data_IF_213915963064
#
_entry.id   IF_213915963064
#
_cell.length_a   1.000
_cell.length_b   1.000
_cell.length_c   1.000
_cell.angle_alpha   90.00
_cell.angle_beta   90.00
_cell.angle_gamma   90.00
#
_symmetry.space_group_name_H-M   'P 1'
#
loop_
_entity.id
_entity.type
_entity.pdbx_description
1 polymer ?
#
# COMPACT_ATOMS: atom_id res chain seq x y z
N UNK A 1 -17.61 -11.00 8.55
CA UNK A 1 -16.79 -9.65 9.21
C UNK A 1 -16.60 -8.90 8.17
N UNK A 2 -17.65 -7.57 8.17
CA UNK A 2 -17.19 -6.35 7.22
C UNK A 2 -16.35 -5.68 7.62
N UNK A 3 -14.78 -6.14 7.18
CA UNK A 3 -13.32 -5.56 7.31
C UNK A 3 -13.49 -4.30 6.75
N UNK A 4 -12.91 -2.91 7.65
CA UNK A 4 -12.90 -1.87 6.57
C UNK A 4 -11.44 -1.67 6.54
N UNK A 5 -11.54 -0.99 5.39
CA UNK A 5 -9.98 -0.69 4.88
C UNK A 5 -9.77 1.00 4.33
N UNK A 6 -8.54 1.53 5.16
CA UNK A 6 -8.26 2.26 4.25
C UNK A 6 -7.09 2.38 3.72
N UNK A 7 -7.11 3.12 1.98
CA UNK A 7 -5.67 3.05 1.41
C UNK A 7 -5.34 4.72 1.75
N UNK A 8 -3.90 4.69 1.53
CA UNK A 8 -3.30 5.90 1.44
C UNK A 8 -2.81 6.10 0.35
N UNK A 9 -2.63 7.98 -0.83
CA UNK A 9 -2.17 7.44 -1.46
C UNK A 9 -1.31 9.18 -1.17
N UNK A 10 -0.67 9.92 -1.65
CA UNK A 10 0.23 11.38 -1.46
C UNK A 10 1.65 11.48 -1.67
N UNK A 11 1.95 12.33 -1.86
CA UNK A 11 4.00 12.80 -2.51
C UNK A 11 4.49 12.37 -1.03
N UNK A 12 5.55 12.14 -1.23
CA UNK A 12 6.36 12.14 -0.32
C UNK A 12 6.44 13.41 0.86
N UNK A 13 6.88 12.91 2.03
CA UNK A 13 6.45 14.00 2.67
C UNK A 13 5.85 14.26 3.39
N UNK A 14 4.03 14.27 2.93
CA UNK A 14 2.81 14.42 3.10
C UNK A 14 2.55 14.37 4.43
N UNK A 15 2.63 13.65 4.99
CA UNK A 15 2.41 13.04 6.29
C UNK A 15 1.25 12.12 6.50
N UNK A 16 1.34 10.76 5.08
CA UNK A 16 0.61 9.78 5.64
C UNK A 16 1.41 8.79 6.24
N UNK A 17 2.76 8.86 6.87
CA UNK A 17 3.11 7.98 7.63
C UNK A 17 2.38 7.97 9.33
N UNK A 18 2.39 9.79 9.31
CA UNK A 18 1.67 10.11 10.82
C UNK A 18 -0.06 9.67 10.95
N UNK A 19 -0.91 9.34 9.36
CA UNK A 19 -1.76 9.20 9.40
C UNK A 19 -1.81 7.51 9.80
N UNK A 20 -1.08 6.74 9.40
CA UNK A 20 -0.57 5.23 9.42
C UNK A 20 -0.32 5.09 11.27
N UNK A 21 0.60 6.27 11.73
CA UNK A 21 0.76 6.63 13.42
C UNK A 21 -0.41 6.42 13.85
N UNK A 22 -1.05 7.37 13.50
CA UNK A 22 -2.53 7.91 14.45
C UNK A 22 -3.63 7.02 14.24
N UNK A 23 -4.19 6.09 13.19
CA UNK A 23 -5.01 5.02 12.73
C UNK A 23 -4.25 3.89 13.64
N UNK A 24 -3.06 3.85 13.60
CA UNK A 24 -2.92 2.25 14.46
C UNK A 24 -2.92 2.31 15.70
N UNK A 25 -3.05 3.61 16.37
CA UNK A 25 -3.44 3.98 17.99
C UNK A 25 -5.03 3.66 18.00
N UNK A 26 -5.56 3.99 16.78
CA UNK A 26 -6.90 3.55 16.95
C UNK A 26 -7.41 1.88 16.54
N UNK A 27 -6.62 1.32 16.55
CA UNK A 27 -6.92 -0.42 16.25
C UNK A 27 -6.63 -0.91 15.24
N UNK A 28 -6.50 -0.19 13.97
CA UNK A 28 -6.08 -0.38 12.44
C UNK A 28 -4.80 -1.01 12.80
N UNK A 29 -4.53 -2.08 11.61
CA UNK A 29 -3.27 -2.95 11.45
C UNK A 29 -3.06 -2.32 10.44
N UNK A 30 -1.93 -1.61 10.17
CA UNK A 30 -0.96 -1.28 9.10
C UNK A 30 -0.17 -2.32 8.23
N UNK A 31 -0.40 -2.30 7.34
CA UNK A 31 -0.01 -2.66 5.84
C UNK A 31 0.88 -2.04 4.75
N UNK A 32 2.05 -2.13 4.03
CA UNK A 32 2.09 -1.41 3.07
C UNK A 32 2.77 -2.04 1.62
N UNK A 33 1.93 -1.62 0.95
CA UNK A 33 2.89 -2.06 -0.94
C UNK A 33 4.26 -1.57 -0.48
N UNK A 34 4.70 -0.64 -0.44
CA UNK A 34 6.43 -0.75 -0.42
C UNK A 34 6.96 -1.60 0.25
N UNK A 35 6.51 -2.26 1.73
CA UNK A 35 7.22 -3.24 2.65
C UNK A 35 7.12 -4.64 1.52
N UNK A 36 5.77 -5.05 0.78
CA UNK A 36 6.18 -6.11 -0.05
C UNK A 36 6.97 -5.94 -1.04
N UNK A 37 7.06 -4.78 -1.73
CA UNK A 37 8.25 -4.55 -2.62
C UNK A 37 10.10 -4.77 -2.05
N UNK A 38 10.26 -4.17 -0.97
CA UNK A 38 11.07 -4.45 -0.60
C UNK A 38 11.93 -5.81 0.21
N UNK A 39 10.03 -6.72 0.32
CA UNK A 39 10.37 -8.32 0.62
C UNK A 39 11.24 -9.14 -0.56
N UNK A 40 10.31 -8.33 -1.95
CA UNK A 40 10.50 -8.81 -3.28
C UNK A 40 12.19 -8.54 -3.48
N UNK A 41 12.37 -7.51 -3.37
CA UNK A 41 13.83 -6.92 -3.53
C UNK A 41 15.18 -7.71 -2.56
N UNK A 42 14.97 -7.64 -1.80
CA UNK A 42 15.60 -8.89 -0.62
C UNK A 42 15.93 -10.47 -0.83
N UNK A 43 14.66 -10.60 -1.34
CA UNK A 43 14.71 -11.59 -1.97
C UNK A 43 15.22 -12.62 -3.44
N UNK A 44 15.22 -11.25 -3.76
CA UNK A 44 16.07 -10.80 -5.48
C UNK A 44 17.53 -10.56 -5.02
N UNK A 45 18.11 -10.69 -4.07
CA UNK A 45 19.63 -9.87 -3.35
C UNK A 45 19.43 -8.39 -3.72
N UNK A 46 18.41 -7.62 -4.57
CA UNK A 46 18.58 -6.07 -4.48
C UNK A 46 18.86 -5.06 -3.54
N UNK A 47 19.66 -4.70 -3.85
CA UNK A 47 19.99 -3.50 -2.74
C UNK A 47 18.97 -2.18 -2.94
N UNK A 48 18.75 -2.58 -1.65
CA UNK A 48 17.42 -1.36 -1.36
C UNK A 48 17.93 -0.13 -1.16
N UNK A 49 17.92 0.27 -2.44
CA UNK A 49 17.79 1.94 -2.84
C UNK A 49 16.45 2.24 -3.42
N UNK A 50 16.10 3.61 -3.20
CA UNK A 50 14.84 4.22 -3.91
C UNK A 50 14.97 3.97 -5.34
N UNK A 51 15.75 4.21 -5.92
CA UNK A 51 15.71 3.74 -7.50
C UNK A 51 15.71 2.58 -7.78
N UNK A 52 16.23 1.65 -6.94
CA UNK A 52 16.33 0.30 -7.41
C UNK A 52 14.95 -0.23 -7.11
N UNK A 53 14.03 0.30 -5.89
CA UNK A 53 12.70 -0.17 -5.85
C UNK A 53 12.19 0.74 -6.79
N UNK A 54 12.07 1.88 -7.20
CA UNK A 54 11.32 2.32 -8.25
C UNK A 54 11.29 1.42 -9.47
N UNK A 55 12.74 0.99 -9.76
CA UNK A 55 12.83 0.25 -11.41
C UNK A 55 12.11 -0.89 -11.08
N UNK A 56 12.25 -2.24 -9.85
CA UNK A 56 11.68 -2.97 -9.88
C UNK A 56 10.16 -2.81 -9.72
N UNK A 57 10.06 -2.45 -8.32
CA UNK A 57 8.42 -1.62 -9.34
C UNK A 57 7.89 -1.72 -10.01
N UNK A 58 8.21 -0.99 -11.11
CA UNK A 58 7.99 -0.55 -12.76
C UNK A 58 7.90 -2.15 -13.33
N UNK A 59 9.07 -3.00 -13.49
CA UNK A 59 9.06 -4.04 -13.94
C UNK A 59 8.07 -4.92 -13.74
N UNK A 60 7.87 -5.17 -12.25
CA UNK A 60 6.82 -6.46 -11.96
C UNK A 60 5.55 -5.48 -12.56
N UNK A 61 5.16 -4.44 -12.44
CA UNK A 61 3.73 -3.82 -12.81
C UNK A 61 3.76 -4.17 -14.60
N UNK A 62 4.15 -3.78 -15.01
CA UNK A 62 4.99 -4.24 -16.45
C UNK A 62 4.63 -5.28 -16.98
N UNK A 63 5.21 -6.38 -15.91
CA UNK A 63 5.35 -8.06 -16.31
C UNK A 63 3.60 -8.42 -15.48
N UNK A 64 3.27 -8.00 -14.12
CA UNK A 64 2.21 -8.93 -13.85
C UNK A 64 0.92 -8.25 -13.62
N UNK A 65 1.08 -6.43 -14.13
CA UNK A 65 -0.17 -5.58 -14.27
C UNK A 65 0.03 -4.68 -13.22
N UNK A 66 -0.50 -3.61 -13.06
CA UNK A 66 -0.46 -2.74 -12.08
C UNK A 66 -1.07 -3.15 -10.62
N UNK A 67 -1.66 -4.08 -10.51
CA UNK A 67 -2.85 -4.38 -9.33
C UNK A 67 -1.83 -5.78 -8.64
N UNK A 68 -0.43 -6.00 -9.01
CA UNK A 68 0.09 -7.05 -8.54
C UNK A 68 0.53 -6.75 -6.75
N UNK A 69 1.06 -5.82 -6.46
CA UNK A 69 1.46 -5.85 -4.74
C UNK A 69 0.00 -5.78 -4.09
N UNK A 70 -0.73 -4.98 -4.78
CA UNK A 70 -2.21 -5.43 -3.71
C UNK A 70 -2.55 -6.67 -3.44
N UNK A 71 -2.47 -7.57 -4.81
CA UNK A 71 -2.97 -9.30 -4.80
C UNK A 71 -2.04 -9.42 -4.01
N UNK A 72 -0.50 -9.36 -3.75
CA UNK A 72 0.42 -10.31 -2.51
C UNK A 72 0.01 -9.76 -1.36
N UNK A 73 -0.40 -8.28 -1.18
CA UNK A 73 -0.85 -7.99 0.26
C UNK A 73 -2.02 -8.44 0.71
N UNK A 74 -3.07 -9.24 0.12
CA UNK A 74 -4.61 -9.50 -0.11
C UNK A 74 -4.23 -10.57 0.24
N UNK A 75 -3.37 -10.93 0.20
CA UNK A 75 -3.07 -12.70 0.31
C UNK A 75 -2.61 -12.92 1.67
N UNK A 76 -2.06 -11.99 2.17
CA UNK A 76 -1.37 -11.98 3.68
C UNK A 76 -2.16 -11.72 5.06
N UNK A 77 -2.86 -11.01 4.36
CA UNK A 77 -4.67 -10.76 5.17
C UNK A 77 -5.36 -11.37 5.69
N UNK A 78 -5.30 -12.11 6.90
CA UNK A 78 -5.94 -13.24 7.74
C UNK A 78 -7.36 -12.46 8.13
N UNK A 79 -6.79 -11.95 9.22
CA UNK A 79 -8.08 -12.14 10.26
C UNK A 79 -7.89 -10.18 11.29
N UNK A 80 -7.29 -9.17 10.45
CA UNK A 80 -8.04 -7.95 10.69
C UNK A 80 -9.14 -7.36 10.06
N UNK A 81 -9.48 -6.79 11.05
CA UNK A 81 -10.98 -6.50 10.55
C UNK A 81 -11.18 -4.47 10.69
N UNK A 82 -9.92 -4.19 10.92
CA UNK A 82 -9.77 -2.21 10.51
C UNK A 82 -8.44 -2.63 9.87
N UNK A 83 -8.18 -1.78 8.43
CA UNK A 83 -6.97 -2.43 7.93
C UNK A 83 -6.63 -0.35 7.44
N UNK A 84 -5.18 -0.23 7.48
CA UNK A 84 -4.93 0.97 6.68
C UNK A 84 -3.91 0.17 5.87
N UNK A 85 -3.70 0.87 4.23
CA UNK A 85 -2.80 0.13 3.22
C UNK A 85 -1.97 1.65 3.18
N UNK A 86 -1.02 1.74 3.39
CA UNK A 86 0.12 2.62 2.76
C UNK A 86 0.87 2.68 1.73
N UNK A 87 0.71 3.50 0.92
CA UNK A 87 2.05 3.41 -0.48
C UNK A 87 1.17 2.73 -1.85
N UNK A 88 -0.12 3.80 -1.69
CA UNK A 88 -0.90 3.00 -2.96
C UNK A 88 -0.51 3.90 -3.67
N UNK A 89 -0.33 3.47 -5.08
CA UNK A 89 0.45 4.23 -6.40
C UNK A 89 0.17 4.38 -7.37
N UNK A 90 -1.01 3.09 -8.05
CA UNK A 90 -1.77 3.16 -8.98
C UNK A 90 -2.85 2.71 -8.60
N UNK A 91 -3.69 2.96 -9.60
CA UNK A 91 -5.05 2.61 -9.85
C UNK A 91 -5.38 0.86 -10.33
N UNK A 92 -4.71 0.43 -10.28
CA UNK A 92 -4.67 -1.01 -10.51
C UNK A 92 -4.58 -2.15 -9.17
N UNK A 93 -3.52 -1.01 -8.19
CA UNK A 93 -3.86 -1.45 -6.93
C UNK A 93 -5.24 -0.84 -6.00
N UNK A 94 -5.56 0.30 -6.24
CA UNK A 94 -7.34 0.59 -5.83
C UNK A 94 -8.18 -0.55 -6.20
N UNK A 95 -7.93 -0.98 -7.58
CA UNK A 95 -9.13 -1.81 -7.97
C UNK A 95 -9.26 -3.01 -7.34
N UNK A 96 -7.88 -3.68 -7.20
CA UNK A 96 -7.97 -5.10 -6.49
C UNK A 96 -8.69 -4.54 -4.87
N UNK A 97 -8.16 -3.49 -4.43
CA UNK A 97 -9.00 -3.49 -3.35
C UNK A 97 -10.90 -3.29 -3.25
N UNK A 98 -10.65 -2.79 -3.84
CA UNK A 98 -11.90 -1.92 -4.05
C UNK A 98 -12.78 -3.60 -4.65
N UNK A 99 -12.54 -3.78 -5.60
CA UNK A 99 -12.81 -5.50 -5.81
C UNK A 99 -13.23 -6.43 -4.61
N UNK A 100 -12.45 -6.37 -4.13
CA UNK A 100 -12.17 -7.31 -2.39
C UNK A 100 -13.00 -6.80 -1.39
N UNK A 101 -13.47 -5.33 -1.28
CA UNK A 101 -13.96 -4.94 0.03
C UNK A 101 -14.97 -4.00 -0.17
N UNK A 102 -15.09 -3.44 -1.69
CA UNK A 102 -16.23 -3.05 -2.11
C UNK A 102 -16.68 -1.90 -1.63
N UNK A 103 -17.61 -1.28 -0.84
CA UNK A 103 -18.40 -0.03 -0.22
C UNK A 103 -17.38 -0.10 1.18
N UNK A 104 -16.46 -0.77 1.63
CA UNK A 104 -15.85 -0.79 2.86
C UNK A 104 -14.38 -0.52 2.39
N UNK A 105 -13.94 -0.24 1.31
CA UNK A 105 -12.78 0.26 0.89
C UNK A 105 -13.32 1.77 0.80
N UNK A 106 -12.01 2.91 1.16
CA UNK A 106 -12.00 3.95 1.00
C UNK A 106 -10.74 4.31 0.67
N UNK A 107 -10.33 5.58 -0.19
CA UNK A 107 -9.20 6.23 -0.17
C UNK A 107 -8.50 7.24 0.13
N UNK A 108 -8.05 8.16 0.89
CA UNK A 108 -7.55 9.01 1.58
C UNK A 108 -6.22 9.33 0.42
N UNK A 109 -6.20 10.54 0.01
CA UNK A 109 -5.38 11.08 -0.45
C UNK A 109 -4.97 12.25 0.42
N UNK A 110 -3.23 12.16 1.01
CA UNK A 110 -2.73 12.75 1.89
C UNK A 110 -1.65 13.68 1.45
N UNK A 111 -2.22 15.35 1.22
CA UNK A 111 -1.17 16.24 0.71
C UNK A 111 -0.89 17.51 1.90
N UNK A 112 0.02 18.38 1.33
CA UNK A 112 0.49 19.59 2.29
C UNK A 112 1.40 20.10 1.33
N UNK A 113 0.70 21.32 1.72
CA UNK A 113 1.36 22.39 0.85
C UNK A 113 3.43 22.34 1.12
N UNK A 114 3.47 22.79 -0.15
CA UNK A 114 5.67 23.12 -0.43
C UNK A 114 5.76 24.13 0.62
N UNK A 115 6.44 24.35 1.40
CA UNK A 115 7.49 25.42 2.19
C UNK A 115 7.77 26.26 0.91
#
# INVERSE_FOLDING_TARGET
MSRLVIGLSGPNAAGKGEVCKYLNKKGFTVFSLSDILREIASKRNIVLSRENLILLGNKLRAQYGSGYLAKRLLKKIKSCDKIVVDSIRTVGEIKEFKKKFKDRFFLLYITAPKK
#
